data_IF_637275571802
#
_entry.id   IF_637275571802
#
_cell.length_a   1.000
_cell.length_b   1.000
_cell.length_c   1.000
_cell.angle_alpha   90.00
_cell.angle_beta   90.00
_cell.angle_gamma   90.00
#
_symmetry.space_group_name_H-M   'P 1'
#
loop_
_entity.id
_entity.type
_entity.pdbx_description
1 polymer ?
#
# COMPACT_ATOMS: atom_id res chain seq x y z
N UNK A 1 17.66 9.82 -2.21
CA UNK A 1 17.85 10.71 -0.47
C UNK A 1 16.32 11.40 -0.43
N UNK A 2 15.19 10.21 0.44
CA UNK A 2 13.62 10.65 0.74
C UNK A 2 14.15 11.38 1.43
N UNK A 3 13.49 12.67 2.05
CA UNK A 3 13.45 13.76 3.20
C UNK A 3 12.84 13.01 4.53
N UNK A 4 13.04 13.39 5.66
CA UNK A 4 12.85 12.81 6.75
C UNK A 4 11.39 13.11 7.13
N UNK A 5 10.18 12.79 6.24
CA UNK A 5 8.81 12.62 6.14
C UNK A 5 8.52 14.34 6.20
N UNK A 6 7.15 14.33 6.26
CA UNK A 6 5.99 15.37 6.31
C UNK A 6 6.55 15.86 7.61
N UNK A 7 6.49 17.03 8.19
CA UNK A 7 7.07 18.34 8.95
C UNK A 7 5.88 18.69 9.37
N UNK A 8 4.55 17.96 9.04
CA UNK A 8 3.27 18.54 9.68
C UNK A 8 2.33 17.52 9.93
N UNK A 9 1.89 17.65 10.98
CA UNK A 9 1.27 16.60 11.75
C UNK A 9 -0.58 16.22 10.48
N UNK A 10 -0.05 14.87 10.63
CA UNK A 10 -0.83 13.68 9.73
C UNK A 10 -2.17 13.45 10.37
N UNK A 11 -3.59 13.09 10.02
CA UNK A 11 -4.69 12.63 10.40
C UNK A 11 -4.76 11.21 11.08
N UNK A 12 -3.73 10.94 10.86
CA UNK A 12 -3.58 9.16 11.42
C UNK A 12 -2.96 8.86 12.61
N UNK A 13 -2.47 10.40 12.61
CA UNK A 13 -1.70 9.92 14.43
C UNK A 13 -2.19 9.66 15.59
N UNK A 14 -2.09 8.88 16.11
CA UNK A 14 -2.55 8.10 17.48
C UNK A 14 -4.36 7.50 17.30
N UNK A 15 -4.07 7.22 15.72
CA UNK A 15 -5.51 6.33 15.01
C UNK A 15 -5.02 5.05 15.30
N UNK A 16 -4.09 4.39 15.45
CA UNK A 16 -3.57 2.47 14.44
C UNK A 16 -4.18 1.83 14.56
N UNK A 17 -5.18 1.91 15.77
CA UNK A 17 -6.42 0.69 15.36
C UNK A 17 -7.15 0.79 14.16
N UNK A 18 -7.54 1.67 13.65
CA UNK A 18 -7.98 2.06 12.34
C UNK A 18 -7.52 1.68 11.08
N UNK A 19 -6.03 1.77 11.15
CA UNK A 19 -5.91 1.14 10.25
C UNK A 19 -4.94 -0.06 9.60
N UNK A 20 -5.33 -0.75 10.92
CA UNK A 20 -5.04 -2.19 10.84
C UNK A 20 -6.58 -2.91 10.95
N UNK A 21 -7.53 -2.96 10.11
CA UNK A 21 -8.85 -3.62 10.14
C UNK A 21 -8.80 -5.30 9.23
N UNK A 22 -9.25 -6.15 9.28
CA UNK A 22 -9.43 -7.32 9.27
C UNK A 22 -9.48 -7.31 7.09
N UNK A 23 -8.57 -7.49 6.69
CA UNK A 23 -8.07 -7.31 5.09
C UNK A 23 -9.25 -7.80 4.57
N UNK A 24 -9.80 -6.55 3.36
CA UNK A 24 -10.44 -7.58 2.02
C UNK A 24 -9.49 -8.21 1.13
N UNK A 25 -9.78 -9.11 0.35
CA UNK A 25 -9.72 -9.57 -0.83
C UNK A 25 -9.53 -8.92 -2.23
N UNK A 26 -8.88 -8.68 -3.42
CA UNK A 26 -8.82 -8.63 -4.58
C UNK A 26 -9.72 -10.24 -5.16
N UNK A 27 -10.85 -9.54 -6.07
CA UNK A 27 -11.31 -8.37 -6.32
C UNK A 27 -12.94 -8.07 -5.37
N UNK A 28 -12.79 -8.19 -4.46
CA UNK A 28 -13.68 -7.65 -3.44
C UNK A 28 -13.68 -5.81 -3.19
N UNK A 29 -15.09 -5.56 -3.31
CA UNK A 29 -14.83 -3.97 -2.56
C UNK A 29 -14.08 -3.85 -1.33
N UNK A 30 -13.22 -2.90 -0.73
CA UNK A 30 -12.85 -2.41 0.30
C UNK A 30 -14.32 -2.75 1.54
N UNK A 31 -13.83 -3.04 2.46
CA UNK A 31 -15.02 -3.35 3.63
C UNK A 31 -14.91 -1.71 4.41
N UNK A 32 -15.94 -1.91 4.86
CA UNK A 32 -16.61 -0.44 5.67
C UNK A 32 -15.39 0.20 6.53
N UNK A 33 -14.88 -0.66 6.96
CA UNK A 33 -13.43 -0.21 7.86
C UNK A 33 -12.34 -0.03 7.31
N UNK A 34 -12.10 -0.30 6.59
CA UNK A 34 -11.28 -0.32 5.42
C UNK A 34 -11.30 0.99 4.62
N UNK A 35 -12.96 1.31 4.24
CA UNK A 35 -13.45 2.62 3.71
C UNK A 35 -13.19 4.16 4.88
N UNK A 36 -13.03 3.58 6.16
CA UNK A 36 -13.33 5.11 6.89
C UNK A 36 -11.42 5.21 7.03
N UNK A 37 -10.46 4.09 6.82
CA UNK A 37 -9.19 4.55 6.98
C UNK A 37 -8.76 4.96 5.82
N UNK A 38 -9.16 5.06 4.96
CA UNK A 38 -8.86 5.44 3.66
C UNK A 38 -9.18 7.05 3.71
N UNK A 39 -10.98 7.57 3.95
CA UNK A 39 -11.26 8.31 3.95
C UNK A 39 -10.20 9.01 4.94
N UNK A 40 -9.50 8.90 5.87
CA UNK A 40 -8.88 9.64 6.68
C UNK A 40 -7.52 10.10 6.18
N UNK A 41 -7.31 9.28 5.21
CA UNK A 41 -5.87 9.58 3.86
C UNK A 41 -6.24 10.70 3.19
N UNK A 42 -7.23 10.77 2.77
CA UNK A 42 -8.37 11.69 1.41
C UNK A 42 -7.64 13.10 1.63
N UNK A 43 -6.98 13.75 2.29
CA UNK A 43 -6.77 14.68 2.51
C UNK A 43 -5.48 14.87 3.37
N UNK A 44 -4.31 13.82 3.44
CA UNK A 44 -3.74 13.75 3.74
C UNK A 44 -2.49 14.54 3.32
N UNK A 45 -1.74 15.19 3.54
CA UNK A 45 -0.10 16.14 3.19
C UNK A 45 0.62 15.38 2.85
N UNK A 46 0.67 14.40 3.48
CA UNK A 46 1.97 13.14 3.39
C UNK A 46 1.05 11.90 2.67
N UNK A 47 0.03 11.78 1.84
CA UNK A 47 -0.30 10.56 1.42
C UNK A 47 0.38 9.35 0.37
N UNK A 48 0.77 10.59 -0.40
CA UNK A 48 1.32 9.92 -1.53
C UNK A 48 3.20 9.81 -1.27
N UNK A 49 3.72 10.34 -0.14
CA UNK A 49 4.80 9.98 0.34
C UNK A 49 4.92 8.98 1.54
N UNK A 50 3.90 8.62 2.37
CA UNK A 50 3.29 7.96 3.17
C UNK A 50 2.79 6.47 2.30
N UNK A 51 2.87 6.38 0.67
CA UNK A 51 2.50 5.28 -0.14
C UNK A 51 3.71 4.84 -0.48
N UNK A 52 4.62 5.90 -1.37
CA UNK A 52 5.57 5.90 -1.79
C UNK A 52 6.78 4.90 -0.53
N UNK A 53 6.57 5.41 0.42
CA UNK A 53 7.64 4.79 1.43
C UNK A 53 7.34 3.93 1.90
N UNK A 54 6.20 3.47 2.26
CA UNK A 54 5.27 1.71 1.91
C UNK A 54 6.00 1.28 1.12
N UNK A 55 5.71 0.97 -0.47
CA UNK A 55 5.95 0.36 -1.29
C UNK A 55 7.60 -0.18 -1.18
N UNK A 56 8.50 1.31 -0.88
CA UNK A 56 9.95 0.91 -0.91
C UNK A 56 10.42 0.17 -0.09
N UNK A 57 9.68 0.42 1.26
CA UNK A 57 10.51 -0.21 2.80
C UNK A 57 10.26 -1.64 3.19
N UNK A 58 9.14 -2.00 2.04
CA UNK A 58 8.34 -3.30 2.26
C UNK A 58 9.00 -4.42 1.40
N UNK A 59 9.93 -5.33 1.82
CA UNK A 59 11.00 -6.26 1.10
C UNK A 59 10.04 -7.70 0.39
N UNK A 60 8.87 -7.40 0.17
CA UNK A 60 8.19 -8.06 -0.22
C UNK A 60 6.73 -7.98 -0.06
N UNK A 61 5.83 -8.26 -0.76
CA UNK A 61 4.53 -7.59 -1.10
C UNK A 61 3.43 -8.26 0.62
N UNK A 62 3.66 -9.86 1.01
CA UNK A 62 2.96 -10.21 2.55
C UNK A 62 3.40 -8.79 3.09
N UNK A 63 4.53 -8.62 3.63
CA UNK A 63 4.65 -7.66 4.37
C UNK A 63 4.10 -5.81 4.44
N UNK A 64 3.29 -6.03 3.71
CA UNK A 64 2.43 -4.74 3.44
C UNK A 64 1.05 -5.18 3.89
N UNK A 65 0.86 -4.40 5.40
CA UNK A 65 -0.11 -4.45 6.29
C UNK A 65 -1.16 -3.57 6.27
N UNK A 66 -2.56 -3.74 6.09
CA UNK A 66 -3.04 -2.62 6.58
C UNK A 66 -3.31 -1.41 5.42
N UNK A 67 -3.79 -0.28 6.26
CA UNK A 67 -4.27 0.56 5.61
C UNK A 67 -3.13 1.79 5.29
N UNK A 68 -2.21 2.24 4.17
CA UNK A 68 -1.90 3.31 4.10
C UNK A 68 -1.63 4.24 2.86
N UNK A 69 -1.57 5.52 2.86
CA UNK A 69 -1.37 6.43 1.35
C UNK A 69 -2.75 6.38 0.88
N UNK A 70 -3.71 5.96 1.38
CA UNK A 70 -5.05 6.01 0.95
C UNK A 70 -5.31 4.67 0.39
N UNK A 71 -4.49 3.15 0.36
CA UNK A 71 -4.45 2.61 -0.59
C UNK A 71 -4.57 1.13 0.78
N UNK A 72 -6.04 0.37 0.72
CA UNK A 72 -5.74 -1.42 1.38
C UNK A 72 -4.61 -1.80 1.18
N UNK A 73 -4.88 -2.68 1.75
CA UNK A 73 -3.92 -3.75 1.83
C UNK A 73 -3.40 -4.86 0.42
N UNK A 74 -4.65 -5.11 -0.64
CA UNK A 74 -4.66 -6.05 -1.41
C UNK A 74 -4.04 -4.98 -2.32
N UNK A 75 -4.84 -3.60 -2.27
CA UNK A 75 -4.36 -2.42 -3.80
C UNK A 75 -2.85 -2.52 -3.45
N UNK A 76 -2.29 -2.56 -2.76
CA UNK A 76 -0.67 -2.08 -2.25
C UNK A 76 0.24 -3.11 -2.84
N UNK A 77 -0.30 -4.09 -2.07
CA UNK A 77 0.25 -6.10 -2.65
C UNK A 77 0.45 -6.16 -4.01
N UNK A 78 -0.97 -5.46 -4.80
CA UNK A 78 -0.66 -6.21 -6.31
C UNK A 78 -0.09 -4.49 -6.96
N UNK A 79 0.52 -3.44 -5.94
CA UNK A 79 0.95 -2.40 -7.04
C UNK A 79 2.65 -2.69 -6.81
N UNK A 80 3.05 -3.30 -5.48
CA UNK A 80 4.15 -3.63 -5.34
C UNK A 80 4.99 -5.05 -6.22
N UNK A 81 3.65 -5.96 -6.43
CA UNK A 81 4.02 -6.98 -7.36
C UNK A 81 4.32 -6.68 -8.86
N UNK A 82 3.28 -5.62 -9.04
CA UNK A 82 3.56 -4.77 -10.42
C UNK A 82 5.05 -4.05 -10.65
N UNK A 83 5.50 -3.79 -9.25
CA UNK A 83 6.79 -2.58 -9.44
C UNK A 83 8.34 -3.17 -9.35
N UNK A 84 7.91 -4.30 -8.41
CA UNK A 84 8.98 -5.01 -8.20
C UNK A 84 8.88 -6.47 -8.16
N UNK A 85 7.74 -6.73 -8.82
CA UNK A 85 8.12 -8.42 -9.27
C UNK A 85 8.79 -8.82 -9.81
N UNK A 86 9.85 -9.58 -9.79
CA UNK A 86 10.55 -10.61 -11.22
C UNK A 86 9.58 -11.04 -12.42
N UNK A 87 9.47 -10.22 -13.18
CA UNK A 87 8.64 -10.95 -14.45
C UNK A 87 9.88 -11.87 -14.27
N UNK A 88 9.14 -13.22 -15.01
CA UNK A 88 10.06 -14.24 -15.79
C UNK A 88 10.14 -13.91 -16.83
N UNK A 89 11.43 -14.07 -17.58
CA UNK A 89 11.57 -13.80 -18.83
C UNK A 89 11.12 -14.85 -19.77
N UNK A 90 10.08 -14.43 -20.62
CA UNK A 90 9.79 -15.84 -21.97
C UNK A 90 10.75 -16.58 -21.82
N UNK A 91 10.52 -17.65 -21.97
CA UNK A 91 11.27 -18.42 -22.17
C UNK A 91 11.12 -18.31 -23.76
N UNK A 92 11.99 -18.01 -24.49
CA UNK A 92 12.24 -17.28 -25.72
C UNK A 92 12.24 -19.16 -26.37
N UNK A 93 11.15 -19.41 -27.30
CA UNK A 93 10.32 -20.31 -27.48
C UNK A 93 11.58 -21.08 -28.35
N UNK A 94 11.69 -22.52 -27.79
CA UNK A 94 12.74 -23.59 -28.16
C UNK A 94 11.74 -24.32 -29.16
N UNK A 95 11.60 -23.87 -30.61
CA UNK A 95 11.32 -24.80 -31.92
C UNK A 95 12.51 -26.31 -31.75
N UNK A 96 11.36 -27.38 -31.45
CA UNK A 96 12.09 -28.98 -32.30
C UNK A 96 11.86 -29.08 -33.70
#
# INVERSE_FOLDING_TARGET
>A
MWSDGPQTETPCTGRSELFFPKASQEPDAPSKAERRAIEVCAGCPARDWCLERDLVESSTADRIIGVRGGLREADRRALHRQRYGKRPAKRAGVTW
#
